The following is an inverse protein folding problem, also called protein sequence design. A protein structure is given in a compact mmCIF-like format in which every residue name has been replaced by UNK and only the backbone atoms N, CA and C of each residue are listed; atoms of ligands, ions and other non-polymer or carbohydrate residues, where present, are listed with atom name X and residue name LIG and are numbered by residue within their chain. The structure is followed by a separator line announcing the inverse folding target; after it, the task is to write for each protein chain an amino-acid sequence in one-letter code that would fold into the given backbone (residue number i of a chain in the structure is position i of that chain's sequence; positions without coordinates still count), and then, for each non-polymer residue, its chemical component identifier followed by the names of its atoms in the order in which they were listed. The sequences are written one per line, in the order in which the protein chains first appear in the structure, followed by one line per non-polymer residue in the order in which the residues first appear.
data_IF_107670478269
#
_entry.id   IF_107670478269
#
_cell.length_a   1.000
_cell.length_b   1.000
_cell.length_c   1.000
_cell.angle_alpha   90.00
_cell.angle_beta   90.00
_cell.angle_gamma   90.00
#
_symmetry.space_group_name_H-M   'P 1'
#
loop_
_entity.id
_entity.type
_entity.pdbx_description
1 polymer ?
#
# COMPACT_ATOMS: atom_id res chain seq x y z
N UNK A 1 32.11 -42.84 2.26
CA UNK A 1 31.58 -41.64 3.07
C UNK A 1 31.15 -40.32 3.14
N UNK A 2 31.05 -40.15 1.93
CA UNK A 2 31.74 -38.40 1.46
C UNK A 2 30.45 -37.98 0.29
N UNK A 3 28.98 -38.57 0.73
CA UNK A 3 27.86 -38.36 -0.71
C UNK A 3 26.47 -37.88 0.55
N UNK A 4 27.03 -38.16 1.79
CA UNK A 4 25.59 -38.01 2.40
C UNK A 4 24.84 -36.49 3.17
N UNK A 5 26.70 -35.84 3.46
CA UNK A 5 27.09 -34.31 3.51
C UNK A 5 26.11 -33.09 2.83
N UNK A 6 25.81 -33.33 1.30
CA UNK A 6 25.72 -32.33 0.68
C UNK A 6 24.52 -32.29 0.40
N UNK A 7 23.43 -33.27 1.12
CA UNK A 7 21.75 -32.30 0.82
C UNK A 7 21.48 -31.73 2.03
N UNK A 8 22.22 -31.57 3.02
CA UNK A 8 21.66 -30.79 4.19
C UNK A 8 21.94 -29.44 4.58
N UNK A 9 22.59 -29.14 3.53
CA UNK A 9 22.77 -27.65 3.15
C UNK A 9 22.21 -27.19 1.65
N UNK A 10 20.97 -27.59 1.37
CA UNK A 10 20.39 -27.06 0.15
C UNK A 10 18.98 -26.60 1.30
N UNK A 11 18.26 -26.87 2.43
CA UNK A 11 17.70 -26.68 3.07
C UNK A 11 17.47 -25.21 3.77
N UNK A 12 18.27 -24.54 3.92
CA UNK A 12 18.49 -23.21 4.56
C UNK A 12 17.89 -22.24 3.75
N UNK A 13 17.70 -21.82 2.73
CA UNK A 13 17.85 -20.79 1.66
C UNK A 13 16.56 -20.67 1.35
N UNK A 14 15.31 -20.87 2.25
CA UNK A 14 13.84 -20.57 2.12
C UNK A 14 13.69 -19.36 3.10
N UNK A 15 14.80 -18.30 2.91
CA UNK A 15 14.63 -16.56 3.67
C UNK A 15 13.54 -16.41 2.32
N UNK A 16 12.37 -16.37 3.47
CA UNK A 16 11.35 -15.33 2.75
C UNK A 16 11.85 -13.89 3.52
N UNK A 17 11.77 -13.12 2.43
CA UNK A 17 12.60 -11.74 2.56
C UNK A 17 11.33 -11.27 3.05
N UNK A 18 11.40 -10.74 4.31
CA UNK A 18 10.54 -10.44 5.10
C UNK A 18 10.56 -8.81 4.96
N UNK A 19 9.26 -8.23 4.63
CA UNK A 19 9.14 -6.90 5.00
C UNK A 19 9.53 -5.97 5.24
N UNK A 20 10.45 -5.21 5.69
CA UNK A 20 11.02 -4.08 7.01
C UNK A 20 10.07 -3.54 7.27
N UNK A 21 9.48 -2.43 5.78
CA UNK A 21 8.58 -1.55 6.51
C UNK A 21 7.53 -1.15 4.91
N UNK A 22 6.61 -0.04 5.10
CA UNK A 22 5.81 0.21 3.86
C UNK A 22 6.17 1.80 3.82
N UNK A 23 6.49 2.19 2.41
CA UNK A 23 6.65 3.55 2.67
C UNK A 23 5.23 4.81 1.87
N UNK A 24 5.05 5.73 3.00
CA UNK A 24 4.38 6.31 2.28
C UNK A 24 4.49 7.56 1.81
N UNK A 25 4.32 7.70 0.85
CA UNK A 25 4.87 8.93 -0.17
C UNK A 25 3.20 9.50 -0.94
N UNK A 26 3.69 10.27 -2.03
CA UNK A 26 2.77 11.21 -2.50
C UNK A 26 2.84 13.05 -2.07
N UNK A 27 1.68 13.72 -2.06
CA UNK A 27 1.75 14.94 -1.63
C UNK A 27 1.96 14.71 0.06
N UNK A 28 3.02 15.10 0.16
CA UNK A 28 3.88 15.04 1.87
C UNK A 28 5.47 15.92 1.97
N UNK A 29 5.74 16.51 2.10
CA UNK A 29 6.89 17.04 2.57
C UNK A 29 8.31 16.14 2.32
N UNK A 30 7.95 14.86 2.72
CA UNK A 30 9.20 13.90 3.18
C UNK A 30 8.59 12.28 2.86
N UNK A 31 9.43 11.26 2.38
CA UNK A 31 8.80 10.29 2.50
C UNK A 31 8.99 9.58 4.00
N UNK A 32 7.93 8.83 4.28
CA UNK A 32 7.97 8.16 5.77
C UNK A 32 7.71 6.69 5.39
N UNK A 33 8.51 5.95 6.36
CA UNK A 33 8.79 4.60 6.13
C UNK A 33 7.50 4.60 7.36
N UNK A 34 7.02 3.27 7.40
CA UNK A 34 6.30 2.77 8.25
C UNK A 34 6.45 1.48 8.82
N UNK A 35 6.60 0.80 9.90
CA UNK A 35 6.75 -0.40 10.14
C UNK A 35 5.51 -0.93 11.41
N UNK A 36 4.47 -0.01 11.35
CA UNK A 36 4.02 -0.11 12.61
C UNK A 36 2.49 -0.96 12.12
N UNK A 37 1.46 -1.64 13.01
CA UNK A 37 0.05 -2.43 12.31
C UNK A 37 -0.64 -1.74 13.06
N UNK A 38 -2.18 -1.94 12.39
CA UNK A 38 -3.46 -1.36 13.02
C UNK A 38 -3.73 0.17 12.26
N UNK A 39 -4.70 0.54 12.73
CA UNK A 39 -5.80 1.50 12.00
C UNK A 39 -5.31 2.33 11.22
N UNK A 40 -5.54 2.47 10.06
CA UNK A 40 -4.86 3.29 8.97
C UNK A 40 -4.46 4.76 9.48
N UNK A 41 -6.03 5.87 9.92
CA UNK A 41 -6.30 6.53 10.53
C UNK A 41 -5.37 6.72 11.47
N UNK A 42 -5.20 6.07 12.65
CA UNK A 42 -4.44 6.44 13.67
C UNK A 42 -2.81 5.96 13.59
N UNK A 43 -2.47 5.62 12.58
CA UNK A 43 -1.73 5.40 12.00
C UNK A 43 -0.92 7.12 11.34
N UNK A 44 -1.88 7.53 10.21
CA UNK A 44 -1.42 8.47 9.85
C UNK A 44 -1.80 10.18 10.79
N UNK A 45 -2.63 9.69 11.84
CA UNK A 45 -2.73 10.52 12.78
C UNK A 45 -1.43 10.84 13.58
N UNK A 46 -1.01 9.67 13.82
CA UNK A 46 0.42 9.67 14.91
C UNK A 46 1.54 10.27 14.08
N UNK A 47 1.54 10.20 12.53
CA UNK A 47 2.94 11.10 11.86
C UNK A 47 2.52 12.04 11.40
N UNK A 48 1.12 12.87 12.01
CA UNK A 48 0.63 14.32 11.39
C UNK A 48 0.77 13.84 10.12
N UNK A 49 -0.09 12.91 9.35
CA UNK A 49 -0.39 12.80 7.18
C UNK A 49 -1.75 13.24 7.90
N UNK A 50 -2.33 14.30 6.82
CA UNK A 50 -3.31 14.61 6.22
C UNK A 50 -3.22 14.35 5.18
N UNK A 51 -4.63 13.50 4.61
CA UNK A 51 -4.88 12.88 3.13
C UNK A 51 -6.14 12.70 3.19
N UNK A 52 -7.00 13.46 1.91
CA UNK A 52 -8.07 13.52 1.20
C UNK A 52 -8.22 12.10 0.56
N UNK A 53 -7.05 11.68 0.05
CA UNK A 53 -7.42 10.77 -0.85
C UNK A 53 -5.82 9.34 -0.96
N UNK A 54 -6.00 8.69 -1.03
CA UNK A 54 -4.78 7.69 -0.83
C UNK A 54 -5.49 6.51 -2.52
N UNK A 55 -3.71 6.18 -2.68
CA UNK A 55 -3.29 5.09 -3.12
C UNK A 55 -2.65 4.16 -2.72
N UNK A 56 -3.06 2.98 -2.60
CA UNK A 56 -2.35 1.61 -1.65
C UNK A 56 -2.13 0.85 -2.99
N UNK A 57 -0.66 0.32 -3.08
CA UNK A 57 0.28 -0.34 -3.87
C UNK A 57 0.40 -1.41 -3.54
N UNK A 58 0.00 -2.33 -4.16
CA UNK A 58 0.82 -4.10 -3.92
C UNK A 58 2.21 -4.20 -4.84
N UNK A 59 3.24 -4.90 -4.26
CA UNK A 59 4.32 -5.21 -4.86
C UNK A 59 4.15 -5.86 -6.24
N UNK A 60 3.08 -6.78 -6.45
CA UNK A 60 2.67 -7.17 -7.84
C UNK A 60 2.27 -6.53 -8.73
N UNK A 61 2.01 -5.02 -8.37
CA UNK A 61 1.49 -3.82 -9.22
C UNK A 61 -0.13 -3.44 -9.15
N UNK A 62 -0.96 -4.42 -8.37
CA UNK A 62 -2.15 -4.46 -8.49
C UNK A 62 -2.59 -3.21 -7.33
N UNK A 63 -3.65 -1.97 -7.20
CA UNK A 63 -3.61 -0.95 -6.58
C UNK A 63 -4.77 -1.20 -6.21
N UNK A 64 -5.35 -0.08 -4.87
CA UNK A 64 -6.85 0.60 -5.07
C UNK A 64 -6.70 1.85 -4.14
N UNK A 65 -7.85 2.40 -4.54
CA UNK A 65 -7.59 4.22 -4.27
C UNK A 65 -9.08 4.59 -3.38
N UNK A 66 -9.07 5.03 -2.42
CA UNK A 66 -9.80 5.40 -1.88
C UNK A 66 -10.07 6.78 -1.14
N UNK A 67 -11.15 7.45 -0.92
CA UNK A 67 -11.26 8.78 -0.05
C UNK A 67 -11.13 9.09 1.37
N UNK A 68 -10.65 9.74 2.24
CA UNK A 68 -10.42 9.97 3.06
C UNK A 68 -11.59 9.06 4.19
N UNK A 69 -13.07 9.32 3.67
CA UNK A 69 -14.10 8.40 4.62
C UNK A 69 -13.85 7.21 5.27
N UNK A 70 -12.89 6.54 4.09
CA UNK A 70 -12.51 4.99 4.01
C UNK A 70 -11.35 4.51 4.80
N UNK A 71 -10.65 5.77 5.08
CA UNK A 71 -9.29 5.81 5.28
C UNK A 71 -9.39 4.88 6.70
N UNK A 72 -10.13 5.23 8.23
CA UNK A 72 -10.35 4.55 8.96
C UNK A 72 -11.35 3.52 8.79
N UNK A 73 -11.47 2.30 8.12
CA UNK A 73 -12.05 1.73 7.52
C UNK A 73 -10.86 0.40 7.20
N UNK A 74 -9.36 0.87 7.07
CA UNK A 74 -8.36 0.05 6.27
C UNK A 74 -7.54 -0.55 7.94
N UNK A 75 -7.36 -1.65 8.50
CA UNK A 75 -6.29 -2.16 9.27
C UNK A 75 -4.81 -2.30 8.34
N UNK A 76 -4.06 -2.12 9.09
CA UNK A 76 -2.54 -2.17 8.12
C UNK A 76 -1.78 -3.12 9.48
N UNK A 77 -1.83 -5.12 8.75
CA UNK A 77 -1.77 -6.08 9.94
C UNK A 77 -0.09 -6.57 8.56
N UNK A 78 0.57 -7.57 9.75
CA UNK A 78 1.64 -8.11 8.78
C UNK A 78 1.87 -9.79 8.87
N UNK A 79 1.71 -10.11 7.96
CA UNK A 79 1.32 -11.64 7.86
C UNK A 79 2.74 -12.31 7.20
N UNK A 80 3.17 -13.00 7.86
CA UNK A 80 4.15 -14.09 7.27
C UNK A 80 5.40 -13.02 6.51
N UNK A 81 5.89 -11.99 7.18
CA UNK A 81 7.20 -11.14 7.02
C UNK A 81 6.18 -9.80 6.00
N UNK A 82 5.37 -9.90 5.45
CA UNK A 82 4.60 -9.31 4.30
C UNK A 82 3.76 -8.27 4.75
N UNK A 83 3.47 -6.80 4.58
CA UNK A 83 2.60 -6.05 5.00
C UNK A 83 1.10 -6.31 4.13
N UNK A 84 -0.15 -6.16 4.86
CA UNK A 84 -1.47 -6.34 4.14
C UNK A 84 -2.10 -5.30 4.25
N UNK A 85 -3.39 -4.97 3.25
CA UNK A 85 -4.63 -4.34 3.93
C UNK A 85 -5.63 -5.21 4.20
N UNK A 86 -6.29 -5.17 5.53
CA UNK A 86 -7.38 -5.73 5.64
C UNK A 86 -8.75 -4.78 5.99
N UNK A 87 -10.08 -5.26 5.65
CA UNK A 87 -11.01 -4.41 5.98
C UNK A 87 -12.47 -5.56 5.93
N UNK A 88 -13.28 -5.05 6.27
CA UNK A 88 -14.90 -6.09 6.62
C UNK A 88 -15.99 -5.51 5.77
N UNK A 89 -16.01 -3.74 5.72
CA UNK A 89 -16.50 -3.04 5.45
C UNK A 89 -16.32 -2.71 3.53
N UNK A 90 -15.36 -2.38 3.66
CA UNK A 90 -14.76 -1.81 2.30
C UNK A 90 -15.04 -2.49 1.35
N UNK A 91 -14.92 -2.69 0.47
CA UNK A 91 -15.17 -3.93 -1.13
C UNK A 91 -13.52 -4.66 -1.20
N UNK A 92 -13.91 -6.08 -0.81
CA UNK A 92 -12.93 -7.03 -0.89
C UNK A 92 -11.47 -6.44 -1.91
N UNK A 93 -11.66 -5.91 -2.96
CA UNK A 93 -10.55 -5.55 -3.67
C UNK A 93 -9.64 -4.60 -2.79
N UNK A 94 -9.95 -4.03 -1.30
CA UNK A 94 -9.13 -3.35 -0.69
C UNK A 94 -8.33 -4.24 0.18
N UNK A 95 -8.29 -5.25 0.03
CA UNK A 95 -7.65 -6.32 0.95
C UNK A 95 -6.25 -6.91 0.10
N UNK A 96 -5.38 -5.94 0.02
CA UNK A 96 -4.08 -6.44 -0.53
C UNK A 96 -3.27 -6.64 -0.05
N UNK A 97 -2.49 -7.99 -0.50
CA UNK A 97 -1.54 -8.49 0.09
C UNK A 97 0.19 -8.50 -0.36
N UNK A 98 1.06 -8.05 0.63
CA UNK A 98 2.55 -7.31 -0.31
C UNK A 98 2.16 -5.80 -0.33
N UNK A 99 1.59 -5.46 0.29
CA UNK A 99 1.55 -3.62 0.32
C UNK A 99 3.30 -3.09 0.28
N UNK A 100 3.45 -2.48 -0.31
CA UNK A 100 4.72 -1.82 -0.73
C UNK A 100 4.71 -0.28 -0.05
N UNK A 101 3.75 0.80 -0.60
CA UNK A 101 3.33 1.79 -0.67
C UNK A 101 1.93 2.29 -0.83
N UNK A 102 1.97 3.70 -0.10
CA UNK A 102 0.67 4.27 0.47
C UNK A 102 1.04 5.67 -0.02
N UNK A 103 0.82 5.43 -1.04
CA UNK A 103 0.70 7.22 -1.93
C UNK A 103 -0.66 8.18 -1.22
N UNK A 104 -0.41 9.07 -1.00
CA UNK A 104 -1.13 10.01 0.03
C UNK A 104 -1.61 11.34 -1.31
N UNK A 105 -2.54 11.89 -1.22
CA UNK A 105 -3.47 12.81 -1.97
C UNK A 105 -3.28 14.02 -1.23
N UNK A 106 -3.27 15.43 -1.22
CA UNK A 106 -3.75 16.14 -0.61
C UNK A 106 -3.37 17.44 -1.22
N UNK A 107 -5.21 18.51 -0.99
CA UNK A 107 -5.12 19.02 -2.18
C UNK A 107 -4.04 20.68 -1.53
N UNK A 108 -3.79 20.91 -0.64
CA UNK A 108 -2.79 22.10 0.08
C UNK A 108 -1.28 21.52 -0.86
N UNK A 109 -1.04 20.57 -1.24
CA UNK A 109 0.49 20.26 -1.50
C UNK A 109 0.64 21.56 -3.25
N UNK A 110 1.48 22.01 -2.92
CA UNK A 110 2.13 22.56 -4.28
C UNK A 110 2.23 21.93 -5.14
N UNK A 111 1.06 22.11 -6.53
CA UNK A 111 1.63 21.82 -7.75
C UNK A 111 2.94 22.39 -8.45
N UNK A 112 3.95 21.43 -8.78
CA UNK A 112 4.80 21.98 -10.19
C UNK A 112 4.16 21.11 -11.26
N UNK A 113 4.56 22.34 -12.12
CA UNK A 113 4.62 21.75 -13.38
C UNK A 113 2.60 21.09 -13.78
N UNK A 114 1.35 22.03 -12.95
CA UNK A 114 0.47 21.37 -13.45
C UNK A 114 0.02 19.75 -12.87
N UNK A 115 1.63 19.23 -11.89
CA UNK A 115 1.65 18.01 -11.17
C UNK A 115 1.47 17.80 -9.84
N UNK A 116 0.80 16.91 -9.34
CA UNK A 116 1.93 16.57 -7.71
C UNK A 116 1.92 15.52 -8.18
N UNK A 117 3.07 15.03 -6.96
CA UNK A 117 3.85 13.62 -6.76
C UNK A 117 2.74 12.53 -7.26
N UNK A 118 1.62 13.05 -5.99
CA UNK A 118 0.54 11.97 -6.17
C UNK A 118 -0.61 11.86 -7.38
N UNK A 119 -0.27 12.93 -8.35
CA UNK A 119 -0.89 12.63 -9.94
C UNK A 119 0.21 12.39 -10.87
N UNK A 120 1.14 12.16 -10.77
CA UNK A 120 2.25 11.95 -11.15
C UNK A 120 2.62 10.36 -10.92
N UNK A 121 2.37 9.53 -9.54
CA UNK A 121 2.28 8.15 -9.56
C UNK A 121 0.79 7.33 -9.47
N UNK A 122 -0.24 8.27 -9.96
CA UNK A 122 -1.05 7.82 -10.33
C UNK A 122 -1.28 7.15 -11.77
N UNK A 123 -0.80 8.24 -12.21
CA UNK A 123 -0.54 8.25 -13.96
C UNK A 123 0.20 6.74 -14.58
N UNK A 124 0.96 6.40 -13.54
CA UNK A 124 1.57 4.59 -14.14
C UNK A 124 0.31 3.67 -14.02
N UNK A 125 -0.62 4.13 -13.52
CA UNK A 125 -1.39 3.03 -13.57
C UNK A 125 -3.03 3.16 -14.32
N UNK A 126 -3.55 1.82 -14.50
CA UNK A 126 -4.66 1.69 -15.69
C UNK A 126 -5.43 1.58 -14.26
N UNK A 127 -6.71 1.79 -14.84
CA UNK A 127 -7.88 1.88 -13.77
C UNK A 127 -8.47 0.80 -14.40
N UNK A 128 -8.36 -0.54 -13.95
CA UNK A 128 -9.67 -1.97 -13.84
C UNK A 128 -11.25 -2.05 -13.77
N UNK A 129 -11.55 -0.61 -12.66
CA UNK A 129 -12.37 -0.78 -12.42
C UNK A 129 -12.90 0.12 -10.98
N UNK A 130 -14.33 0.33 -10.79
CA UNK A 130 -15.15 0.84 -9.56
C UNK A 130 -16.18 0.34 -8.71
N UNK A 131 -16.09 0.22 -7.84
CA UNK A 131 -17.11 0.00 -6.39
C UNK A 131 -17.58 0.95 -5.26
N UNK A 132 -18.68 0.98 -5.18
CA UNK A 132 -19.28 1.58 -4.10
C UNK A 132 -20.39 0.49 -3.06
N UNK A 133 -19.62 0.84 -1.56
CA UNK A 133 -20.41 -0.13 -0.98
C UNK A 133 -21.04 1.07 0.10
N UNK A 134 -21.75 1.29 0.46
CA UNK A 134 -21.88 1.63 2.23
C UNK A 134 -21.42 3.34 2.12
N UNK A 135 -21.95 3.86 0.69
CA UNK A 135 -21.42 4.99 0.74
C UNK A 135 -19.94 5.83 0.59
N UNK A 136 -19.01 4.33 0.95
CA UNK A 136 -17.65 4.13 0.20
C UNK A 136 -17.07 3.78 -1.72
N UNK A 137 -16.20 4.64 -2.00
CA UNK A 137 -15.66 4.63 -2.87
C UNK A 137 -14.37 4.46 -3.58
N UNK A 138 -14.06 3.16 -4.31
CA UNK A 138 -13.37 1.98 -4.28
C UNK A 138 -12.32 2.19 -5.98
N UNK A 139 -11.95 2.20 -6.26
CA UNK A 139 -11.25 2.26 -7.71
C UNK A 139 -10.17 1.52 -7.43
N UNK A 140 -10.29 0.14 -8.32
CA UNK A 140 -9.22 -0.54 -8.75
C UNK A 140 -7.93 -0.33 -9.55
N UNK A 141 -6.97 -0.58 -9.57
CA UNK A 141 -6.06 0.21 -10.97
C UNK A 141 -4.79 -1.45 -10.91
N UNK A 142 -4.07 -1.39 -12.15
CA UNK A 142 -2.92 -2.16 -12.75
C UNK A 142 -2.09 -0.73 -12.72
N UNK A 143 -0.23 -1.19 -12.81
CA UNK A 143 0.62 -0.66 -12.86
C UNK A 143 0.80 -0.96 -14.34
N UNK A 144 1.01 -0.40 -15.03
CA UNK A 144 0.98 -0.10 -16.68
C UNK A 144 2.80 -1.06 -16.69
N UNK A 145 2.74 -2.03 -17.50
CA UNK A 145 3.92 -2.91 -17.85
C UNK A 145 4.77 -1.96 -18.79
N UNK A 146 5.21 -0.94 -18.84
CA UNK A 146 5.66 -0.15 -20.11
C UNK A 146 7.35 -0.17 -20.03
#
# INVERSE_FOLDING_TARGET
MARLISLLLFGLFLFSCSQSQIAITGDIQENIAITETGNLAEIFESKNISAEYILVIATDGTAFFISEKSISELEIVKEKGKFQTETTTLPPVCNLNNITEICVYNSDFPMTNYETPFSKRISEFELLGENSREGHFVRKYKRDNK
#
